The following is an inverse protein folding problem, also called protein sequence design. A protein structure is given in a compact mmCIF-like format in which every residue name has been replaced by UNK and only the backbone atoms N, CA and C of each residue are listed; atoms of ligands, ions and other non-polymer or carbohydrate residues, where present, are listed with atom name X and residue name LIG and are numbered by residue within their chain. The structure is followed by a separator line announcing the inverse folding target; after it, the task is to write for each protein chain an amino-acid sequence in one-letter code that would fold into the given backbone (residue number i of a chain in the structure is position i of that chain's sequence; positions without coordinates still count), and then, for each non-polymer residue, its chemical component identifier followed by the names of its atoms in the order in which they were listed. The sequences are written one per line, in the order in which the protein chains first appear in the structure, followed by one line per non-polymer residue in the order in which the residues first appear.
data_IF_643079357955
#
_entry.id   IF_643079357955
#
_cell.length_a   1.000
_cell.length_b   1.000
_cell.length_c   1.000
_cell.angle_alpha   90.00
_cell.angle_beta   90.00
_cell.angle_gamma   90.00
#
_symmetry.space_group_name_H-M   'P 1'
#
loop_
_entity.id
_entity.type
_entity.pdbx_description
1 polymer ?
#
# COMPACT_ATOMS: atom_id res chain seq x y z
N UNK A 1 5.74 -11.28 -7.02
CA UNK A 1 7.09 -11.21 -6.74
C UNK A 1 7.94 -10.57 -5.60
N UNK A 2 9.46 -10.53 -5.83
CA UNK A 2 10.06 -9.74 -4.53
C UNK A 2 10.31 -8.32 -5.44
N UNK A 3 10.43 -7.46 -4.11
CA UNK A 3 10.74 -5.60 -4.42
C UNK A 3 11.91 -5.55 -3.93
N UNK A 4 13.01 -5.40 -4.71
CA UNK A 4 14.34 -5.36 -4.11
C UNK A 4 14.52 -6.27 -3.13
N UNK A 5 14.23 -7.58 -3.62
CA UNK A 5 14.66 -8.92 -2.88
C UNK A 5 13.89 -9.45 -1.43
N UNK A 6 12.56 -8.21 -1.09
CA UNK A 6 11.60 -8.72 -0.21
C UNK A 6 10.39 -9.07 -0.91
N UNK A 7 9.72 -9.88 0.11
CA UNK A 7 8.90 -10.78 -0.31
C UNK A 7 7.42 -10.58 0.14
N UNK A 8 7.81 -9.60 1.62
CA UNK A 8 6.83 -9.62 2.81
C UNK A 8 5.98 -8.41 3.16
N UNK A 9 5.20 -8.21 2.46
CA UNK A 9 3.92 -6.63 2.64
C UNK A 9 4.07 -6.36 4.10
N UNK A 10 4.38 -5.02 4.48
CA UNK A 10 4.99 -4.51 5.75
C UNK A 10 6.70 -4.56 6.09
N UNK A 11 7.15 -5.07 5.17
CA UNK A 11 8.60 -5.28 5.24
C UNK A 11 9.11 -4.61 4.50
N UNK A 12 8.18 -3.80 2.76
CA UNK A 12 9.28 -2.78 1.89
C UNK A 12 9.80 -1.30 2.30
N UNK A 13 11.08 -1.38 3.04
CA UNK A 13 11.23 -0.29 3.13
C UNK A 13 11.81 0.52 1.72
N UNK A 14 12.43 1.94 2.25
CA UNK A 14 12.88 2.52 0.91
C UNK A 14 13.63 1.87 -0.01
N UNK A 15 14.61 1.29 1.30
CA UNK A 15 15.51 0.53 0.43
C UNK A 15 15.59 -0.33 -0.68
N UNK A 16 14.27 -1.30 -0.69
CA UNK A 16 13.61 -2.42 -1.35
C UNK A 16 13.54 -1.26 -3.00
N UNK A 17 12.93 -0.54 -2.57
CA UNK A 17 11.69 0.55 -3.16
C UNK A 17 12.94 1.07 -4.51
N UNK A 18 13.56 1.79 -3.89
CA UNK A 18 14.94 2.13 -4.69
C UNK A 18 16.15 1.29 -5.69
N UNK A 19 15.95 -0.10 -4.72
CA UNK A 19 16.97 -1.60 -5.38
C UNK A 19 16.12 -1.72 -6.88
N UNK A 20 14.62 -1.86 -6.75
CA UNK A 20 13.64 -2.03 -7.36
C UNK A 20 13.50 -1.01 -8.92
N UNK A 21 13.84 -0.12 -8.49
CA UNK A 21 13.68 1.23 -9.55
C UNK A 21 14.90 1.01 -10.13
N UNK A 22 16.24 0.81 -9.71
CA UNK A 22 17.58 0.57 -10.06
C UNK A 22 17.46 -0.41 -10.84
N UNK A 23 17.02 -2.03 -10.90
CA UNK A 23 16.37 -3.13 -11.46
C UNK A 23 15.85 -2.16 -12.69
N UNK A 24 14.60 -1.69 -12.66
CA UNK A 24 13.95 -1.68 -13.42
C UNK A 24 14.35 -0.40 -14.27
N UNK A 25 15.30 0.74 -14.13
CA UNK A 25 15.60 1.72 -15.57
C UNK A 25 15.01 2.53 -14.87
N UNK A 26 14.04 2.76 -13.74
CA UNK A 26 12.27 3.96 -13.21
C UNK A 26 13.16 4.92 -12.65
N UNK A 27 12.77 5.94 -12.07
CA UNK A 27 13.41 6.73 -11.00
C UNK A 27 12.86 6.32 -10.15
N UNK A 28 13.72 6.40 -8.88
CA UNK A 28 13.23 5.91 -7.33
C UNK A 28 12.41 6.94 -6.72
N UNK A 29 12.58 8.10 -7.22
CA UNK A 29 11.68 9.37 -6.58
C UNK A 29 10.59 9.42 -7.42
N UNK A 30 10.14 8.87 -7.85
CA UNK A 30 8.89 8.97 -8.66
C UNK A 30 8.57 7.70 -8.21
N UNK A 31 8.75 6.93 -8.23
CA UNK A 31 8.67 5.30 -7.72
C UNK A 31 8.07 5.45 -6.03
N UNK A 32 8.62 5.97 -5.56
CA UNK A 32 8.40 6.21 -4.08
C UNK A 32 6.96 6.96 -3.79
N UNK A 33 6.86 8.28 -4.66
CA UNK A 33 6.22 9.46 -4.67
C UNK A 33 4.66 8.53 -5.20
N UNK A 34 5.08 8.05 -6.20
CA UNK A 34 3.71 6.70 -6.50
C UNK A 34 3.23 6.01 -5.38
N UNK A 35 4.37 5.33 -4.61
CA UNK A 35 3.87 4.03 -3.54
C UNK A 35 3.01 4.76 -2.60
N UNK A 36 3.83 6.17 -2.15
CA UNK A 36 3.16 6.98 -0.63
C UNK A 36 1.53 7.66 -1.54
N UNK A 37 1.19 8.10 -2.35
CA UNK A 37 -0.07 7.84 -2.81
C UNK A 37 -0.43 7.23 -2.77
N UNK A 38 -0.45 6.10 -3.29
CA UNK A 38 -1.08 4.90 -2.72
C UNK A 38 -1.80 4.57 -1.67
N UNK A 39 -0.59 4.48 -1.14
CA UNK A 39 -0.93 3.56 0.43
C UNK A 39 -1.64 4.66 1.28
N UNK A 40 -1.59 6.48 0.53
CA UNK A 40 -2.66 7.57 0.98
C UNK A 40 -4.59 7.81 1.11
N UNK A 41 -3.90 6.72 -0.47
CA UNK A 41 -5.41 7.55 -0.75
C UNK A 41 -6.02 5.83 -1.18
N UNK A 42 -5.12 4.32 -0.97
CA UNK A 42 -6.19 3.33 -0.67
C UNK A 42 -7.46 2.70 0.19
N UNK A 43 -7.24 2.99 1.88
CA UNK A 43 -8.21 3.47 2.69
C UNK A 43 -9.30 4.09 2.28
N UNK A 44 -9.42 5.25 2.21
CA UNK A 44 -10.53 6.01 1.43
C UNK A 44 -11.28 5.58 0.27
N UNK A 45 -10.91 4.74 -0.50
CA UNK A 45 -11.19 4.83 -1.98
C UNK A 45 -11.72 3.35 -1.45
N UNK A 46 -11.46 2.28 -0.08
CA UNK A 46 -12.02 1.00 -0.22
C UNK A 46 -13.39 1.28 0.90
N UNK A 47 -13.14 2.34 1.38
CA UNK A 47 -14.55 2.54 2.14
C UNK A 47 -15.81 3.05 1.09
N UNK A 48 -15.16 4.24 0.33
CA UNK A 48 -16.36 4.05 -0.81
C UNK A 48 -16.58 2.54 -1.86
N UNK A 49 -15.71 1.56 -1.64
CA UNK A 49 -16.26 0.59 -2.36
C UNK A 49 -17.35 -0.52 -1.92
N UNK A 50 -16.58 -0.53 -0.14
CA UNK A 50 -17.62 -0.95 0.66
C UNK A 50 -19.22 -0.04 1.16
N UNK A 51 -19.06 1.13 0.80
CA UNK A 51 -20.68 1.51 0.97
C UNK A 51 -21.44 1.01 -0.26
N UNK A 52 -20.51 1.10 -1.54
CA UNK A 52 -21.46 0.57 -2.84
C UNK A 52 -21.59 -1.09 -2.91
N UNK A 53 -20.50 -1.57 -2.05
CA UNK A 53 -21.42 -3.02 -2.14
C UNK A 53 -22.44 -3.32 -0.67
N UNK A 54 -22.87 -2.98 -0.08
CA UNK A 54 -23.55 -3.03 1.16
C UNK A 54 -24.87 -2.43 0.66
N UNK A 55 -25.01 -1.30 -0.11
CA UNK A 55 -26.20 -1.30 -1.09
C UNK A 55 -26.61 -2.16 -1.92
N UNK A 56 -26.22 -2.90 -2.58
CA UNK A 56 -25.82 -3.36 -3.48
C UNK A 56 -26.03 -5.25 -3.36
N UNK A 57 -25.55 -5.78 -2.17
CA UNK A 57 -25.74 -7.60 -1.78
C UNK A 57 -26.16 -7.11 0.03
N UNK A 58 -26.20 -6.29 1.09
CA UNK A 58 -26.39 -6.23 1.97
C UNK A 58 -25.12 -6.56 2.82
N UNK A 59 -25.25 -6.60 4.17
CA UNK A 59 -24.29 -6.51 5.19
C UNK A 59 -23.50 -7.36 4.74
N UNK A 60 -22.12 -7.77 5.08
CA UNK A 60 -20.94 -8.49 5.54
C UNK A 60 -19.63 -7.62 6.79
N UNK A 61 -19.62 -8.84 7.04
CA UNK A 61 -18.32 -8.50 7.85
C UNK A 61 -17.06 -8.67 7.20
N UNK A 62 -16.63 -8.93 6.30
CA UNK A 62 -15.63 -8.73 5.55
C UNK A 62 -15.05 -7.09 5.36
N UNK A 63 -16.01 -6.23 4.74
CA UNK A 63 -15.50 -5.10 4.92
C UNK A 63 -14.58 -4.35 5.86
N UNK A 64 -15.29 -4.49 7.48
CA UNK A 64 -14.57 -4.19 8.85
C UNK A 64 -12.85 -4.99 8.79
N UNK A 65 -13.05 -6.02 8.07
CA UNK A 65 -11.63 -6.80 8.59
C UNK A 65 -10.55 -6.80 7.88
N UNK A 66 -11.08 -6.00 6.36
CA UNK A 66 -10.17 -5.74 5.00
C UNK A 66 -9.98 -4.24 5.38
N UNK A 67 -10.89 -3.63 5.78
CA UNK A 67 -10.57 -2.03 5.89
C UNK A 67 -9.26 -1.45 7.27
N UNK A 68 -9.50 -2.87 8.16
CA UNK A 68 -8.83 -2.33 9.55
C UNK A 68 -7.24 -3.23 8.90
N UNK A 69 -7.15 -4.16 8.01
CA UNK A 69 -6.08 -4.40 7.49
C UNK A 69 -5.07 -4.00 6.19
N UNK A 70 -5.97 -3.31 5.52
CA UNK A 70 -5.37 -2.39 4.55
C UNK A 70 -4.92 -0.61 5.51
N UNK A 71 -5.69 -0.35 5.85
CA UNK A 71 -5.10 0.40 7.14
C UNK A 71 -4.10 0.32 6.98
N UNK A 72 -4.16 -0.66 8.20
CA UNK A 72 -2.81 -1.27 8.72
C UNK A 72 -1.28 -1.19 8.16
N UNK A 73 -1.64 -1.82 7.18
CA UNK A 73 -0.51 -2.04 5.99
C UNK A 73 -0.21 -0.60 5.29
N UNK A 74 -1.44 0.05 5.07
CA UNK A 74 -1.56 1.55 4.76
C UNK A 74 -0.30 2.58 5.15
N UNK A 75 -0.59 2.54 6.36
CA UNK A 75 0.53 3.05 7.76
C UNK A 75 1.44 2.77 7.87
N UNK A 76 1.67 1.29 8.03
CA UNK A 76 3.48 0.90 7.90
C UNK A 76 4.01 0.46 6.64
N UNK A 77 3.42 1.19 5.63
CA UNK A 77 4.17 1.39 4.02
C UNK A 77 4.92 2.77 4.05
N UNK A 78 4.15 3.84 4.82
CA UNK A 78 4.28 5.02 4.20
C UNK A 78 5.51 5.23 5.69
N UNK A 79 4.88 4.72 6.91
CA UNK A 79 6.36 4.56 8.09
C UNK A 79 7.44 4.03 7.32
N UNK A 80 7.55 3.08 7.03
CA UNK A 80 8.84 1.97 5.76
C UNK A 80 9.49 3.04 5.12
N UNK A 81 8.63 4.15 4.37
CA UNK A 81 9.00 5.34 3.20
C UNK A 81 9.96 5.82 3.74
N UNK A 82 9.48 6.57 4.61
CA UNK A 82 9.84 7.48 5.82
C UNK A 82 11.21 7.24 6.42
N UNK A 83 11.93 5.97 6.94
CA UNK A 83 12.95 5.58 8.10
C UNK A 83 14.01 5.38 6.70
N UNK A 84 13.91 5.63 6.03
CA UNK A 84 15.38 5.39 4.93
C UNK A 84 15.99 6.64 4.56
N UNK A 85 17.19 7.15 5.84
CA UNK A 85 17.96 8.32 5.74
C UNK A 85 19.53 7.59 6.19
#
# INVERSE_FOLDING_TARGET
MAIGGERRFGKISRRHWDRFAGAASIDADWVIATVREIAERLPAALETVFTAESMAIGSSALPERLYSEVKRLSDVTLTLLDRGH
#
